data_IF_039719521148
#
_entry.id   IF_039719521148
#
_cell.length_a   1.000
_cell.length_b   1.000
_cell.length_c   1.000
_cell.angle_alpha   90.00
_cell.angle_beta   90.00
_cell.angle_gamma   90.00
#
_symmetry.space_group_name_H-M   'P 1'
#
loop_
_entity.id
_entity.type
_entity.pdbx_description
1 polymer ?
#
# COMPACT_ATOMS: atom_id res chain seq x y z
N UNK A 1 74.88 49.36 -1.11
CA UNK A 1 74.33 47.99 -2.32
C UNK A 1 74.57 47.10 -1.89
N UNK A 2 74.71 46.29 -0.74
CA UNK A 2 74.66 44.73 0.09
C UNK A 2 73.52 44.48 0.51
N UNK A 3 72.69 45.29 1.17
CA UNK A 3 71.92 45.40 2.65
C UNK A 3 70.35 44.90 1.70
N UNK A 4 70.37 45.38 0.38
CA UNK A 4 68.94 45.14 -0.04
C UNK A 4 68.45 44.28 -0.83
N UNK A 5 69.50 43.16 -1.57
CA UNK A 5 69.48 42.27 -2.03
C UNK A 5 69.38 41.03 -0.72
N UNK A 6 70.09 41.10 0.52
CA UNK A 6 70.04 39.97 1.39
C UNK A 6 68.00 40.25 1.77
N UNK A 7 67.74 41.46 2.05
CA UNK A 7 65.99 41.53 2.68
C UNK A 7 65.26 41.25 1.80
N UNK A 8 65.51 41.15 0.24
CA UNK A 8 64.36 40.81 -0.66
C UNK A 8 64.41 38.92 -0.85
N UNK A 9 65.57 38.51 -0.54
CA UNK A 9 65.74 37.54 -0.28
C UNK A 9 64.97 36.32 0.64
N UNK A 10 65.08 37.12 1.94
CA UNK A 10 64.70 36.28 3.12
C UNK A 10 62.55 36.52 2.89
N UNK A 11 62.38 38.04 2.52
CA UNK A 11 61.11 38.46 1.88
C UNK A 11 60.20 37.19 1.30
N UNK A 12 60.90 36.86 0.65
CA UNK A 12 60.92 35.77 -0.71
C UNK A 12 60.53 34.08 -0.14
N UNK A 13 61.46 33.81 0.55
CA UNK A 13 61.83 32.66 1.84
C UNK A 13 60.55 32.40 2.94
N UNK A 14 60.21 33.63 3.30
CA UNK A 14 59.12 33.61 4.46
C UNK A 14 57.56 33.71 3.70
N UNK A 15 57.39 34.24 2.63
CA UNK A 15 56.03 34.30 2.00
C UNK A 15 55.99 32.43 1.33
N UNK A 16 57.48 31.75 1.09
CA UNK A 16 57.35 30.87 -0.10
C UNK A 16 56.33 29.26 1.74
N UNK A 17 57.25 29.73 2.84
CA UNK A 17 57.11 28.68 3.60
C UNK A 17 55.55 28.75 4.31
N UNK A 18 54.70 30.20 4.21
CA UNK A 18 53.43 30.34 4.59
C UNK A 18 52.71 29.64 3.85
N UNK A 19 53.32 29.47 3.03
CA UNK A 19 52.02 29.30 1.73
C UNK A 19 52.16 27.47 1.22
N UNK A 20 52.35 27.08 1.83
CA UNK A 20 53.03 25.56 1.90
C UNK A 20 53.09 24.53 3.45
N UNK A 21 51.43 24.49 4.01
CA UNK A 21 51.17 23.34 4.53
C UNK A 21 50.08 23.94 5.58
N UNK A 22 49.04 23.46 5.41
CA UNK A 22 48.14 21.91 5.22
C UNK A 22 47.20 21.71 3.64
N UNK A 23 47.57 21.26 2.90
CA UNK A 23 45.98 21.06 1.95
C UNK A 23 45.72 19.54 2.59
N UNK A 24 46.96 18.90 3.36
CA UNK A 24 46.67 17.62 4.22
C UNK A 24 46.16 17.07 5.69
N UNK A 25 45.73 18.51 6.19
CA UNK A 25 44.99 18.31 7.40
C UNK A 25 43.66 17.80 7.38
N UNK A 26 43.10 17.66 6.03
CA UNK A 26 41.76 17.58 5.93
C UNK A 26 41.50 16.12 5.73
N UNK A 27 42.23 15.65 5.16
CA UNK A 27 42.01 14.32 4.89
C UNK A 27 41.98 13.14 5.96
N UNK A 28 42.69 13.16 6.71
CA UNK A 28 42.36 12.03 7.81
C UNK A 28 41.66 12.85 8.76
N UNK A 29 40.91 13.52 9.09
CA UNK A 29 39.86 14.44 9.69
C UNK A 29 38.30 13.64 8.72
N UNK A 30 38.69 13.86 7.13
CA UNK A 30 37.38 13.11 6.88
C UNK A 30 37.00 11.83 6.47
N UNK A 31 38.13 10.92 6.56
CA UNK A 31 38.53 9.64 6.76
C UNK A 31 37.55 9.31 8.49
N UNK A 32 37.97 9.93 9.39
CA UNK A 32 37.64 9.56 10.59
C UNK A 32 36.20 9.79 10.78
N UNK A 33 35.78 10.88 10.14
CA UNK A 33 34.31 11.08 10.43
C UNK A 33 33.43 10.12 9.46
N UNK A 34 33.62 9.73 8.57
CA UNK A 34 33.29 8.89 7.26
C UNK A 34 33.47 7.37 8.23
N UNK A 35 34.54 6.75 9.07
CA UNK A 35 34.51 5.83 10.03
C UNK A 35 33.60 6.08 10.87
N UNK A 36 33.22 7.14 11.38
CA UNK A 36 32.30 7.65 12.41
C UNK A 36 31.41 7.62 12.39
N UNK A 37 31.11 8.24 11.11
CA UNK A 37 29.10 7.58 10.43
C UNK A 37 29.10 6.82 10.00
N UNK A 38 30.23 5.69 10.01
CA UNK A 38 29.83 4.28 9.17
C UNK A 38 29.34 3.68 11.27
N UNK A 39 30.48 3.91 11.77
CA UNK A 39 29.70 3.00 13.03
C UNK A 39 29.10 3.22 13.78
N UNK A 40 28.23 4.83 13.63
CA UNK A 40 27.19 5.34 13.85
C UNK A 40 25.55 4.65 13.50
N UNK A 41 26.51 4.79 12.08
CA UNK A 41 25.00 3.72 11.03
C UNK A 41 25.15 2.67 11.79
N UNK A 42 25.94 1.48 11.82
CA UNK A 42 25.73 0.28 11.95
C UNK A 42 25.29 0.18 13.73
N UNK A 43 25.79 0.96 14.35
CA UNK A 43 25.07 1.01 15.80
C UNK A 43 24.20 1.30 15.77
N UNK A 44 23.76 2.34 15.21
CA UNK A 44 21.90 2.81 15.17
C UNK A 44 21.12 1.51 14.21
N UNK A 45 21.63 1.00 13.57
CA UNK A 45 20.76 0.02 12.57
C UNK A 45 21.11 -1.98 13.26
N UNK A 46 21.92 -2.13 14.20
CA UNK A 46 22.26 -3.09 15.10
C UNK A 46 20.97 -2.79 16.22
N UNK A 47 21.05 -1.65 16.80
CA UNK A 47 20.54 -0.98 18.08
C UNK A 47 18.53 -1.18 17.44
N UNK A 48 18.49 -0.79 16.07
CA UNK A 48 17.25 -0.76 15.97
C UNK A 48 16.87 -2.64 15.60
N UNK A 49 17.24 -3.06 15.01
CA UNK A 49 17.29 -4.66 14.52
C UNK A 49 16.71 -5.12 16.06
N UNK A 50 17.93 -5.31 17.14
CA UNK A 50 17.75 -5.83 18.09
C UNK A 50 16.39 -5.08 18.86
N UNK A 51 15.95 -4.10 19.20
CA UNK A 51 14.67 -4.01 19.29
C UNK A 51 13.68 -4.21 18.69
N UNK A 52 13.52 -4.60 17.27
CA UNK A 52 12.50 -5.05 16.22
C UNK A 52 12.19 -6.39 17.05
N UNK A 53 13.65 -7.14 16.77
CA UNK A 53 13.66 -8.66 17.01
C UNK A 53 12.96 -9.00 18.59
N UNK A 54 13.44 -8.00 19.69
CA UNK A 54 12.81 -8.17 20.90
C UNK A 54 11.26 -7.90 20.89
N UNK A 55 10.83 -7.35 20.37
CA UNK A 55 9.00 -6.41 20.06
C UNK A 55 8.54 -8.39 19.27
N UNK A 56 9.22 -8.86 18.87
CA UNK A 56 8.77 -10.43 17.87
C UNK A 56 8.91 -11.53 18.71
N UNK A 57 10.10 -11.81 19.12
CA UNK A 57 10.13 -12.70 20.16
C UNK A 57 9.29 -12.56 21.14
N UNK A 58 8.95 -11.21 22.23
CA UNK A 58 8.08 -11.31 22.96
C UNK A 58 6.67 -11.64 22.31
N UNK A 59 6.19 -10.88 21.03
CA UNK A 59 4.87 -11.14 20.93
C UNK A 59 4.93 -12.72 20.28
N UNK A 60 5.83 -13.15 19.90
CA UNK A 60 5.39 -14.71 19.25
C UNK A 60 5.50 -15.68 20.79
N UNK A 61 6.14 -15.45 21.69
CA UNK A 61 6.02 -16.21 23.19
C UNK A 61 4.60 -15.93 23.56
N UNK A 62 4.20 -14.87 23.22
CA UNK A 62 2.72 -14.51 24.13
C UNK A 62 1.81 -15.24 23.38
N UNK A 63 1.83 -15.31 21.77
CA UNK A 63 0.74 -15.86 21.19
C UNK A 63 0.81 -17.63 21.25
N UNK A 64 1.90 -18.24 22.06
CA UNK A 64 1.95 -19.80 21.97
C UNK A 64 1.24 -19.92 23.09
N UNK A 65 1.04 -18.60 24.41
CA UNK A 65 0.46 -18.77 25.88
C UNK A 65 -0.82 -18.79 25.62
N UNK A 66 -1.79 -17.59 24.53
CA UNK A 66 -2.17 -16.81 25.16
C UNK A 66 -3.85 -17.07 24.07
N UNK A 67 -3.70 -18.55 23.81
CA UNK A 67 -5.41 -18.11 23.05
C UNK A 67 -6.27 -18.73 23.46
N UNK A 68 -7.05 -17.82 23.43
CA UNK A 68 -8.69 -17.66 24.24
C UNK A 68 -10.01 -17.75 22.94
N UNK A 69 -10.97 -18.90 23.47
CA UNK A 69 -12.18 -18.85 22.70
C UNK A 69 -13.06 -17.88 22.84
N UNK A 70 -13.40 -17.34 21.57
CA UNK A 70 -14.32 -16.05 21.37
C UNK A 70 -15.91 -16.16 21.13
N UNK A 71 -16.45 -15.44 21.27
CA UNK A 71 -18.00 -15.63 20.72
C UNK A 71 -18.13 -14.60 19.52
N UNK A 72 -18.52 -15.17 18.26
CA UNK A 72 -18.95 -14.13 17.20
C UNK A 72 -19.89 -14.14 17.41
N UNK A 73 -20.46 -12.62 17.24
CA UNK A 73 -22.02 -12.03 16.88
C UNK A 73 -21.41 -11.99 15.87
N UNK A 74 -23.58 -12.00 15.09
CA UNK A 74 -23.59 -11.69 13.70
C UNK A 74 -23.70 -10.35 13.67
N UNK A 75 -23.31 -9.49 12.22
CA UNK A 75 -23.31 -8.18 12.29
C UNK A 75 -24.38 -7.53 12.34
N UNK A 76 -24.84 -6.69 12.57
CA UNK A 76 -25.95 -5.82 12.39
C UNK A 76 -26.77 -5.55 11.38
N UNK A 77 -27.77 -5.99 11.24
CA UNK A 77 -28.62 -5.79 9.47
C UNK A 77 -28.18 -3.89 9.04
N UNK A 78 -28.22 -4.12 8.06
CA UNK A 78 -27.94 -2.36 7.29
C UNK A 78 -29.12 -1.69 7.76
N UNK A 79 -28.97 -0.49 8.24
CA UNK A 79 -30.55 0.23 8.18
C UNK A 79 -31.70 0.91 7.27
N UNK A 80 -30.20 0.43 5.69
CA UNK A 80 -30.98 0.53 4.93
C UNK A 80 -32.62 -0.04 3.99
N UNK A 81 -33.72 0.47 4.84
CA UNK A 81 -34.48 0.49 3.67
C UNK A 81 -35.10 1.92 3.75
N UNK A 82 -34.34 3.04 3.12
CA UNK A 82 -35.24 4.28 2.35
C UNK A 82 -35.91 3.77 1.48
N UNK A 83 -37.12 3.43 2.20
CA UNK A 83 -38.29 2.87 0.73
C UNK A 83 -37.59 3.67 -0.23
N UNK A 84 -37.47 2.78 -1.28
CA UNK A 84 -36.99 3.30 -3.02
C UNK A 84 -38.82 3.47 -3.17
N UNK A 85 -38.61 5.09 -3.67
CA UNK A 85 -39.64 6.05 -3.72
C UNK A 85 -40.54 5.00 -4.91
N UNK A 86 -42.08 4.54 -4.36
CA UNK A 86 -42.71 3.82 -5.05
C UNK A 86 -42.72 4.05 -6.76
N UNK A 87 -42.57 4.79 -7.29
CA UNK A 87 -42.39 5.39 -8.88
C UNK A 87 -40.77 6.12 -8.52
N UNK A 88 -40.21 6.09 -10.18
CA UNK A 88 -39.25 7.36 -10.50
C UNK A 88 -40.07 8.64 -10.23
N UNK A 89 -39.36 9.86 -10.17
CA UNK A 89 -39.82 11.12 -10.36
C UNK A 89 -40.08 10.79 -12.23
N UNK A 90 -41.38 11.33 -12.28
CA UNK A 90 -41.53 11.77 -14.24
C UNK A 90 -40.74 13.08 -14.21
N UNK A 91 -40.06 12.64 -15.37
CA UNK A 91 -39.01 13.41 -16.15
C UNK A 91 -40.18 14.30 -16.04
N UNK A 92 -40.04 15.75 -16.21
CA UNK A 92 -40.25 17.29 -16.94
C UNK A 92 -40.93 16.80 -17.92
N UNK A 93 -42.30 16.80 -18.84
CA UNK A 93 -42.42 16.11 -20.11
C UNK A 93 -42.25 18.12 -20.70
N UNK A 94 -40.98 17.30 -21.66
CA UNK A 94 -40.44 18.98 -22.53
C UNK A 94 -41.24 19.12 -23.21
N UNK A 95 -42.09 20.90 -24.05
CA UNK A 95 -42.77 20.76 -24.26
C UNK A 95 -42.51 20.32 -25.70
N UNK A 96 -43.55 19.99 -26.51
CA UNK A 96 -43.18 19.55 -28.12
C UNK A 96 -42.20 20.57 -29.08
N UNK A 97 -41.02 19.67 -29.16
CA UNK A 97 -40.27 20.43 -30.28
C UNK A 97 -40.68 21.01 -31.33
N UNK A 98 -41.31 21.99 -31.73
CA UNK A 98 -41.61 22.82 -32.83
C UNK A 98 -40.42 22.09 -33.54
N UNK A 99 -40.61 21.71 -34.75
CA UNK A 99 -39.65 21.69 -35.87
C UNK A 99 -39.39 23.48 -36.36
N UNK A 100 -38.31 23.47 -36.23
CA UNK A 100 -37.77 24.63 -36.42
C UNK A 100 -36.25 23.99 -37.64
N UNK A 101 -36.24 24.97 -39.13
CA UNK A 101 -35.64 24.06 -39.98
C UNK A 101 -33.81 23.92 -39.61
N UNK A 102 -33.31 23.50 -39.95
CA UNK A 102 -31.60 23.00 -39.82
C UNK A 102 -30.92 24.13 -39.93
N UNK A 103 -30.46 24.73 -39.32
CA UNK A 103 -29.29 25.64 -39.74
C UNK A 103 -28.08 25.36 -38.75
N UNK A 104 -26.80 25.54 -39.78
CA UNK A 104 -25.90 25.06 -38.83
C UNK A 104 -25.12 25.84 -37.49
N UNK A 105 -25.66 25.03 -36.05
CA UNK A 105 -24.87 25.67 -35.19
C UNK A 105 -23.71 25.78 -35.23
N UNK A 106 -23.06 27.17 -35.13
CA UNK A 106 -22.01 27.59 -34.72
C UNK A 106 -21.56 27.25 -33.38
N UNK A 107 -20.12 26.81 -33.48
CA UNK A 107 -19.38 26.39 -32.52
C UNK A 107 -19.24 26.99 -31.26
N UNK A 108 -20.24 26.65 -30.18
CA UNK A 108 -20.04 27.42 -29.02
C UNK A 108 -18.46 27.21 -28.40
N UNK A 109 -18.27 28.40 -28.41
CA UNK A 109 -16.95 28.33 -28.06
C UNK A 109 -17.24 28.47 -27.03
N UNK A 110 -17.12 27.20 -25.72
CA UNK A 110 -16.61 27.51 -24.29
C UNK A 110 -15.24 27.52 -24.13
N UNK A 111 -15.17 29.01 -23.93
CA UNK A 111 -14.12 30.20 -23.23
C UNK A 111 -13.34 29.04 -22.19
N UNK A 112 -12.35 28.33 -22.34
CA UNK A 112 -11.32 27.83 -21.75
C UNK A 112 -11.43 29.12 -20.06
N UNK A 113 -11.72 28.78 -19.36
CA UNK A 113 -11.30 29.69 -18.14
C UNK A 113 -10.07 29.04 -17.85
N UNK A 114 -9.28 29.94 -17.77
CA UNK A 114 -7.52 29.91 -17.98
C UNK A 114 -7.14 29.48 -16.19
N UNK A 115 -7.46 28.14 -15.86
CA UNK A 115 -6.87 27.65 -14.71
C UNK A 115 -5.09 28.23 -14.78
N UNK A 116 -5.00 29.14 -14.14
CA UNK A 116 -4.09 29.59 -13.55
C UNK A 116 -3.09 28.50 -13.16
N UNK A 117 -1.61 28.90 -13.87
CA UNK A 117 -0.82 27.66 -13.70
C UNK A 117 -0.05 27.98 -12.66
N UNK A 118 -0.50 27.11 -11.68
CA UNK A 118 0.11 26.60 -10.28
C UNK A 118 1.38 25.82 -10.59
N UNK A 119 2.61 26.07 -11.21
CA UNK A 119 3.58 24.73 -11.39
C UNK A 119 3.66 24.17 -10.58
N UNK A 120 3.14 22.97 -10.78
CA UNK A 120 3.72 21.67 -9.80
C UNK A 120 4.27 20.19 -10.82
N UNK A 121 5.45 20.48 -11.09
CA UNK A 121 5.86 19.44 -11.99
C UNK A 121 5.10 17.92 -10.90
N UNK A 122 4.25 17.53 -10.78
CA UNK A 122 3.71 16.20 -10.22
C UNK A 122 3.54 14.97 -11.74
N UNK A 123 5.09 14.53 -11.61
CA UNK A 123 5.43 13.32 -12.86
C UNK A 123 4.54 12.61 -12.33
N UNK A 124 3.67 11.87 -13.79
CA UNK A 124 2.95 10.86 -13.33
C UNK A 124 3.06 9.68 -12.97
N UNK A 125 2.84 9.42 -11.78
CA UNK A 125 3.28 8.06 -11.01
C UNK A 125 3.68 6.44 -12.17
N UNK A 126 4.86 6.38 -12.20
CA UNK A 126 5.10 5.06 -13.22
C UNK A 126 5.89 4.17 -11.82
N UNK A 127 5.45 3.06 -11.24
CA UNK A 127 5.73 2.41 -10.55
C UNK A 127 7.23 2.40 -11.06
N UNK A 128 8.11 2.28 -11.17
CA UNK A 128 9.75 1.57 -11.50
C UNK A 128 10.21 1.15 -10.06
N UNK A 129 10.94 0.14 -10.69
CA UNK A 129 11.80 -0.74 -9.83
C UNK A 129 12.71 0.08 -8.73
N UNK A 130 12.85 0.18 -7.42
CA UNK A 130 13.79 0.90 -6.50
C UNK A 130 15.22 0.80 -7.28
N UNK A 131 15.82 2.40 -7.32
CA UNK A 131 17.15 2.00 -7.74
C UNK A 131 17.91 1.84 -6.52
N UNK A 132 18.73 1.00 -6.90
CA UNK A 132 19.80 0.41 -5.32
C UNK A 132 21.15 1.48 -5.47
N UNK A 133 20.59 2.04 -4.60
CA UNK A 133 21.71 2.82 -3.51
C UNK A 133 22.47 2.03 -2.20
N UNK A 134 23.22 0.85 -2.62
CA UNK A 134 24.20 0.53 -1.62
C UNK A 134 23.31 0.27 -0.07
N UNK A 135 23.04 -1.22 0.05
CA UNK A 135 22.49 -2.17 1.28
C UNK A 135 23.65 -3.20 1.36
N UNK A 136 23.95 -3.40 2.06
CA UNK A 136 25.51 -4.34 2.46
C UNK A 136 24.69 -5.65 2.44
N UNK A 137 25.43 -6.61 2.01
CA UNK A 137 24.63 -7.82 1.67
C UNK A 137 23.78 -8.67 2.87
N UNK A 138 22.77 -8.55 2.63
CA UNK A 138 21.72 -9.81 3.24
C UNK A 138 21.57 -10.57 2.23
N UNK A 139 22.19 -11.64 2.66
CA UNK A 139 22.06 -13.20 2.15
C UNK A 139 20.64 -13.63 1.62
N UNK A 140 19.16 -12.85 1.46
CA UNK A 140 17.84 -12.33 1.01
C UNK A 140 18.14 -12.69 -0.56
N UNK A 141 17.33 -13.57 -0.64
CA UNK A 141 17.36 -14.04 -2.33
C UNK A 141 15.84 -13.21 -2.60
N UNK A 142 15.73 -12.36 -3.41
CA UNK A 142 14.77 -11.10 -3.82
C UNK A 142 13.94 -11.64 -5.34
N UNK A 143 12.62 -11.85 -5.16
CA UNK A 143 12.14 -11.60 -6.05
C UNK A 143 10.60 -10.24 -6.51
N UNK A 144 10.44 -10.51 -7.29
CA UNK A 144 9.47 -9.49 -8.33
C UNK A 144 7.87 -10.06 -8.03
N UNK A 145 6.95 -9.44 -7.28
CA UNK A 145 5.37 -10.32 -7.96
C UNK A 145 5.01 -9.16 -8.57
N UNK A 146 4.30 -9.29 -9.85
CA UNK A 146 3.12 -8.27 -10.90
C UNK A 146 1.70 -8.39 -9.82
N UNK A 147 1.30 -7.32 -9.50
CA UNK A 147 0.01 -7.51 -8.52
C UNK A 147 -0.90 -6.16 -9.58
N UNK A 148 -1.92 -7.04 -9.60
CA UNK A 148 -2.82 -6.21 -10.33
C UNK A 148 -3.95 -5.31 -9.65
N UNK A 149 -3.43 -4.29 -8.93
CA UNK A 149 -4.20 -2.95 -7.84
C UNK A 149 -5.00 -2.22 -8.81
N UNK A 150 -6.47 -1.91 -8.72
CA UNK A 150 -7.19 -0.71 -9.39
C UNK A 150 -6.64 -0.41 -10.63
N UNK A 151 -6.81 -1.00 -11.52
CA UNK A 151 -6.03 -1.53 -12.73
C UNK A 151 -4.33 -0.59 -12.94
N UNK A 152 -4.11 -0.55 -11.87
CA UNK A 152 -2.43 -0.60 -11.58
C UNK A 152 -1.38 -2.11 -11.82
N UNK A 153 -0.57 -1.97 -12.66
CA UNK A 153 0.48 -3.49 -12.25
C UNK A 153 1.87 -2.66 -11.58
N UNK A 154 2.16 -3.45 -10.85
CA UNK A 154 2.63 -2.94 -9.51
C UNK A 154 4.16 -4.13 -9.23
N UNK A 155 4.75 -3.83 -9.96
CA UNK A 155 6.09 -5.09 -9.91
C UNK A 155 6.40 -4.61 -8.50
N UNK A 156 6.28 -5.37 -7.23
CA UNK A 156 6.79 -5.31 -5.86
C UNK A 156 7.44 -6.44 -5.59
N UNK A 157 9.28 -6.22 -5.13
CA UNK A 157 10.43 -6.66 -4.97
C UNK A 157 9.64 -7.28 -3.74
N UNK A 158 9.90 -8.71 -3.24
CA UNK A 158 9.58 -8.82 -2.05
C UNK A 158 11.12 -9.95 -1.62
N UNK A 159 11.17 -10.16 -0.40
CA UNK A 159 12.45 -11.77 0.06
C UNK A 159 11.83 -12.87 -0.25
N UNK A 160 12.21 -14.08 -1.20
CA UNK A 160 12.18 -15.36 -1.27
C UNK A 160 11.79 -16.33 0.45
N UNK A 161 12.24 -15.66 1.62
CA UNK A 161 12.30 -16.23 2.87
C UNK A 161 10.80 -15.85 3.36
N UNK A 162 9.85 -15.22 2.71
CA UNK A 162 8.78 -15.09 2.65
C UNK A 162 7.71 -16.19 2.78
N UNK A 163 8.19 -16.96 1.57
CA UNK A 163 7.25 -17.99 1.29
C UNK A 163 7.00 -19.09 2.26
N UNK A 164 6.20 -19.10 2.71
CA UNK A 164 5.59 -20.20 3.99
C UNK A 164 4.70 -20.80 3.77
N UNK A 165 4.26 -22.31 4.37
CA UNK A 165 3.31 -22.81 4.50
C UNK A 165 2.88 -23.23 5.56
N UNK A 166 1.98 -23.16 6.35
CA UNK A 166 1.16 -23.78 7.33
C UNK A 166 1.01 -25.16 7.40
N UNK A 167 1.45 -25.32 8.97
CA UNK A 167 0.79 -27.08 9.07
C UNK A 167 -0.56 -27.03 10.49
N UNK A 168 -0.81 -27.68 10.73
CA UNK A 168 -2.04 -28.21 11.39
C UNK A 168 -0.95 -28.29 12.30
N UNK A 169 -1.41 -28.54 14.36
CA UNK A 169 -2.56 -27.25 14.76
C UNK A 169 -2.18 -25.46 14.62
N UNK A 170 -2.96 -24.81 14.21
CA UNK A 170 -2.71 -23.45 13.99
C UNK A 170 -1.76 -22.98 15.02
N UNK A 171 -2.61 -23.36 16.66
CA UNK A 171 -2.07 -22.47 17.62
C UNK A 171 -0.59 -22.85 17.63
N UNK A 172 0.10 -23.92 17.13
CA UNK A 172 1.54 -23.75 17.02
C UNK A 172 2.15 -23.65 15.91
N UNK A 173 1.69 -23.13 14.35
CA UNK A 173 2.20 -22.80 13.44
C UNK A 173 1.90 -21.68 12.91
N UNK A 174 0.96 -21.25 13.30
CA UNK A 174 0.78 -19.32 13.60
C UNK A 174 2.26 -18.59 14.39
N UNK A 175 2.36 -18.88 15.28
CA UNK A 175 3.99 -18.55 15.86
C UNK A 175 4.71 -18.89 15.02
N UNK A 176 5.17 -19.91 14.69
CA UNK A 176 6.44 -20.28 13.90
C UNK A 176 6.23 -19.65 12.46
N UNK A 177 4.97 -19.55 12.05
CA UNK A 177 5.60 -18.68 10.59
C UNK A 177 5.29 -16.84 10.94
N UNK A 178 5.00 -16.61 12.41
CA UNK A 178 4.97 -15.10 12.29
C UNK A 178 6.71 -15.34 12.68
N UNK A 179 7.57 -15.99 13.19
CA UNK A 179 9.25 -16.26 13.48
C UNK A 179 9.74 -15.87 12.05
N UNK A 180 9.42 -16.96 11.04
CA UNK A 180 9.69 -16.71 9.51
C UNK A 180 9.99 -15.37 9.13
N UNK A 181 8.66 -14.92 8.71
CA UNK A 181 7.95 -13.58 8.35
C UNK A 181 9.07 -12.61 9.24
N UNK A 182 9.17 -12.93 10.24
CA UNK A 182 9.72 -11.57 11.33
C UNK A 182 11.38 -11.53 10.93
N UNK A 183 12.39 -12.97 10.53
CA UNK A 183 13.29 -13.18 10.21
C UNK A 183 13.95 -12.65 8.71
N UNK A 184 12.58 -12.21 7.68
CA UNK A 184 12.73 -12.02 6.32
C UNK A 184 13.05 -10.00 6.15
N UNK A 185 13.55 -9.88 5.40
CA UNK A 185 13.71 -7.97 4.88
C UNK A 185 12.23 -7.77 4.68
N UNK A 186 11.42 -8.31 5.13
CA UNK A 186 10.19 -6.88 5.30
C UNK A 186 9.87 -5.65 5.08
N UNK A 187 10.83 -4.81 5.85
CA UNK A 187 11.28 -3.57 6.20
C UNK A 187 10.95 -3.15 4.29
N UNK A 188 11.64 -3.72 3.85
CA UNK A 188 11.86 -3.33 1.92
C UNK A 188 10.18 -3.62 1.57
N UNK A 189 9.63 -4.49 1.88
CA UNK A 189 7.97 -4.39 1.35
C UNK A 189 7.46 -3.68 1.70
N UNK A 190 7.14 -3.29 3.06
CA UNK A 190 6.58 -2.92 3.58
C UNK A 190 6.39 -1.12 3.05
N UNK A 191 8.09 -0.87 2.80
CA UNK A 191 8.23 0.72 2.01
C UNK A 191 7.49 0.86 1.01
N UNK A 192 7.73 -0.41 -0.22
CA UNK A 192 6.99 -0.26 -1.12
C UNK A 192 5.63 -0.27 -1.02
N UNK A 193 4.65 -0.48 0.01
CA UNK A 193 3.30 -0.98 0.01
C UNK A 193 3.01 0.86 0.49
N UNK A 194 3.33 1.07 1.56
CA UNK A 194 3.34 2.95 1.72
C UNK A 194 3.30 3.36 0.82
N UNK A 195 4.82 3.45 -0.36
CA UNK A 195 4.90 4.61 -1.27
C UNK A 195 3.57 4.35 -2.05
N UNK A 196 2.97 3.13 -2.37
CA UNK A 196 1.74 2.92 -3.19
C UNK A 196 0.74 3.56 -2.69
N UNK A 197 0.48 3.22 -1.18
CA UNK A 197 -0.34 3.98 -0.58
C UNK A 197 -0.99 5.57 -0.57
N UNK A 198 0.54 6.17 -0.13
CA UNK A 198 0.89 7.57 -0.31
C UNK A 198 0.34 8.00 -1.69
N UNK A 199 0.96 7.25 -2.41
CA UNK A 199 1.00 8.06 -3.99
C UNK A 199 -0.54 8.15 -5.15
N UNK A 200 -0.95 7.05 -3.65
CA UNK A 200 -2.40 6.70 -4.27
C UNK A 200 -3.50 7.38 -3.36
N UNK A 201 -3.36 7.71 -2.71
CA UNK A 201 -4.12 8.06 -1.08
C UNK A 201 -4.86 7.07 -0.94
N UNK A 202 -4.61 6.43 -0.65
CA UNK A 202 -5.82 5.45 -0.06
C UNK A 202 -5.96 5.25 1.39
N UNK A 203 -7.25 5.36 1.82
CA UNK A 203 -7.75 4.87 3.21
C UNK A 203 -7.14 3.89 3.35
N UNK A 204 -7.16 3.04 4.73
CA UNK A 204 -6.82 1.86 5.14
C UNK A 204 -7.07 0.79 4.75
N UNK A 205 -8.56 0.92 4.51
CA UNK A 205 -8.96 -0.51 3.70
C UNK A 205 -8.57 -0.57 2.70
N UNK A 206 -8.57 0.67 1.91
CA UNK A 206 -7.41 0.51 0.15
C UNK A 206 -6.16 -0.31 1.07
N UNK A 207 -5.43 0.04 1.71
CA UNK A 207 -4.25 -0.61 2.17
C UNK A 207 -4.34 -2.02 2.45
N UNK A 208 -5.55 -1.97 3.28
CA UNK A 208 -5.65 -3.68 3.56
C UNK A 208 -5.67 -4.58 2.40
N UNK A 209 -6.23 -3.96 1.31
CA UNK A 209 -6.68 -4.66 0.01
C UNK A 209 -5.50 -4.02 -0.76
N UNK A 210 -4.54 -3.92 -0.51
CA UNK A 210 -3.29 -3.81 -1.17
C UNK A 210 -2.42 -4.79 -0.90
N UNK A 211 -2.33 -5.14 0.59
CA UNK A 211 -1.85 -6.01 1.23
C UNK A 211 -1.98 -7.59 1.00
N UNK A 212 -3.35 -6.93 1.23
CA UNK A 212 -3.91 -8.75 0.32
C UNK A 212 -4.22 -9.25 -0.91
N UNK A 213 -3.91 -8.39 -1.71
CA UNK A 213 -2.96 -8.65 -3.32
C UNK A 213 -1.60 -8.72 -3.33
N UNK A 214 -1.20 -8.28 -2.27
CA UNK A 214 0.26 -9.26 -2.15
C UNK A 214 0.41 -10.31 -1.33
N UNK A 215 -0.46 -10.62 -0.91
CA UNK A 215 -0.55 -12.01 -0.19
C UNK A 215 -1.27 -12.60 -1.39
N UNK A 216 -2.46 -12.79 -1.66
CA UNK A 216 -2.94 -13.53 -2.46
C UNK A 216 -1.64 -13.99 -3.58
N UNK A 217 -0.95 -12.97 -4.47
CA UNK A 217 0.41 -13.39 -5.26
C UNK A 217 1.60 -14.15 -4.83
N UNK A 218 1.77 -14.23 -3.14
CA UNK A 218 2.76 -14.84 -2.84
C UNK A 218 2.22 -16.09 -2.26
N UNK A 219 1.01 -16.50 -2.43
CA UNK A 219 0.05 -17.63 -1.85
C UNK A 219 -0.44 -17.86 -2.58
N UNK A 220 -0.99 -18.75 -3.63
CA UNK A 220 -2.25 -18.79 -5.09
C UNK A 220 -2.87 -19.61 -4.10
N UNK A 221 -4.50 -19.22 -4.45
CA UNK A 221 -5.53 -20.34 -3.15
C UNK A 221 -4.93 -20.88 -2.29
N UNK A 222 -3.44 -20.54 -1.26
CA UNK A 222 -3.66 -20.83 0.20
C UNK A 222 -4.32 -19.81 1.03
N UNK A 223 -5.56 -19.66 1.45
CA UNK A 223 -6.18 -18.68 1.94
C UNK A 223 -5.36 -18.14 3.57
N UNK A 224 -5.13 -19.44 4.35
CA UNK A 224 -4.41 -19.12 5.72
C UNK A 224 -3.25 -18.25 5.45
N UNK A 225 -2.38 -19.02 5.01
CA UNK A 225 -0.87 -18.36 4.39
C UNK A 225 -1.00 -16.52 4.53
N UNK A 226 -2.17 -16.16 3.47
CA UNK A 226 -2.51 -15.00 3.08
C UNK A 226 -2.99 -14.14 4.61
N UNK A 227 -3.63 -15.19 5.17
CA UNK A 227 -4.06 -14.25 6.32
C UNK A 227 -3.03 -13.96 7.89
N UNK A 228 -2.36 -15.25 7.54
CA UNK A 228 -0.93 -14.87 8.14
C UNK A 228 -0.46 -13.63 8.06
N UNK A 229 0.14 -13.34 6.71
CA UNK A 229 1.00 -12.68 5.97
C UNK A 229 0.37 -11.39 6.00
N UNK A 230 -1.03 -11.37 5.49
CA UNK A 230 -1.54 -9.96 5.78
C UNK A 230 -1.91 -9.31 7.48
N UNK A 231 -1.90 -10.07 8.20
CA UNK A 231 -1.81 -9.73 9.71
C UNK A 231 -0.72 -8.73 10.22
N UNK A 232 0.17 -10.01 9.81
CA UNK A 232 1.86 -10.10 9.97
C UNK A 232 2.11 -8.24 9.41
N UNK A 233 2.22 -7.67 7.90
CA UNK A 233 2.42 -6.55 7.67
C UNK A 233 1.40 -5.61 8.11
N UNK A 234 0.16 -5.91 8.32
CA UNK A 234 -0.62 -4.95 9.16
C UNK A 234 -0.07 -4.87 10.21
N UNK A 235 0.32 -5.54 10.95
CA UNK A 235 1.19 -5.32 12.57
C UNK A 235 1.86 -4.11 12.42
N UNK A 236 3.20 -4.85 11.45
CA UNK A 236 4.18 -4.34 11.26
C UNK A 236 4.41 -2.82 10.65
N UNK A 237 3.01 -1.91 9.79
CA UNK A 237 2.71 -1.32 9.72
C UNK A 237 1.94 -0.20 10.54
N UNK A 238 1.38 -1.05 11.72
CA UNK A 238 1.15 -0.23 12.83
C UNK A 238 -0.20 -0.47 12.99
N UNK A 239 -1.20 -1.44 12.72
CA UNK A 239 -2.47 -1.74 12.52
C UNK A 239 -2.43 -2.56 14.19
N UNK A 240 -3.83 -2.68 14.92
CA UNK A 240 -4.59 -3.55 15.74
C UNK A 240 -5.16 -4.83 14.73
N UNK A 241 -4.38 -5.02 13.69
CA UNK A 241 -4.97 -6.54 13.18
C UNK A 241 -4.50 -7.90 14.43
N UNK A 242 -5.64 -8.42 14.51
CA UNK A 242 -5.27 -9.64 15.17
C UNK A 242 -5.65 -11.10 14.35
N UNK A 243 -4.76 -12.27 14.37
CA UNK A 243 -5.47 -14.03 13.60
C UNK A 243 -6.29 -14.29 14.43
N UNK A 244 -7.23 -14.83 14.34
CA UNK A 244 -8.71 -15.35 14.36
C UNK A 244 -8.01 -16.99 13.71
N UNK A 245 -8.67 -17.88 14.70
CA UNK A 245 -8.26 -19.38 13.71
C UNK A 245 -9.74 -20.47 14.40
N UNK A 246 -10.19 -21.23 13.96
CA UNK A 246 -10.69 -22.32 13.97
C UNK A 246 -10.05 -23.59 13.35
N UNK A 247 -10.41 -24.82 13.74
CA UNK A 247 -10.16 -26.11 13.37
C UNK A 247 -9.51 -26.47 11.76
N UNK A 248 -10.24 -25.28 10.97
CA UNK A 248 -10.12 -25.62 9.23
C UNK A 248 -9.35 -24.49 8.86
N UNK A 249 -9.84 -23.07 9.58
CA UNK A 249 -9.35 -21.60 8.66
C UNK A 249 -8.55 -20.70 9.98
N UNK A 250 -7.72 -20.05 9.18
CA UNK A 250 -7.55 -18.87 9.77
C UNK A 250 -8.48 -17.66 9.03
N UNK A 251 -8.32 -16.87 9.91
CA UNK A 251 -9.21 -15.39 10.27
C UNK A 251 -8.92 -14.05 10.44
N UNK A 252 -8.56 -13.16 9.45
CA UNK A 252 -8.00 -11.77 9.75
C UNK A 252 -9.57 -11.40 10.44
N UNK A 253 -8.49 -10.34 11.59
CA UNK A 253 -9.58 -9.71 12.65
C UNK A 253 -9.74 -8.10 12.59
N UNK A 254 -10.20 -7.46 12.51
CA UNK A 254 -9.70 -5.83 11.89
C UNK A 254 -10.54 -4.99 12.64
N UNK A 255 -10.11 -4.31 13.63
CA UNK A 255 -10.49 -3.38 14.44
C UNK A 255 -11.00 -2.20 13.91
N UNK A 256 -12.32 -1.35 14.12
CA UNK A 256 -13.01 -0.39 13.50
C UNK A 256 -13.20 0.08 14.25
N UNK A 257 -13.15 1.95 14.29
CA UNK A 257 -14.75 2.32 15.07
C UNK A 257 -15.60 2.49 14.41
N UNK A 258 -15.86 2.36 13.09
CA UNK A 258 -17.25 1.91 12.44
C UNK A 258 -17.82 1.12 12.35
N UNK A 259 -18.59 1.29 12.48
CA UNK A 259 -19.87 -0.20 12.36
C UNK A 259 -20.00 -0.27 11.04
N UNK A 260 -19.15 -1.78 10.49
CA UNK A 260 -19.68 -2.79 9.70
C UNK A 260 -20.88 -3.80 9.46
N UNK A 261 -21.70 -3.42 8.90
CA UNK A 261 -23.13 -4.20 8.83
C UNK A 261 -22.90 -4.70 8.03
N UNK A 262 -23.64 -5.66 8.43
CA UNK A 262 -23.69 -7.39 8.23
C UNK A 262 -22.36 -8.21 8.02
N UNK A 263 -21.45 -7.74 8.74
CA UNK A 263 -20.33 -8.46 8.91
C UNK A 263 -20.28 -8.99 10.71
N UNK A 264 -19.99 -10.13 10.70
CA UNK A 264 -19.53 -10.93 11.87
C UNK A 264 -18.34 -9.81 12.47
N UNK A 265 -18.53 -10.08 14.22
CA UNK A 265 -17.50 -9.62 14.55
C UNK A 265 -17.49 -10.40 16.33
N UNK A 266 -16.25 -9.81 16.89
CA UNK A 266 -16.13 -10.53 18.19
C UNK A 266 -15.71 -9.15 18.85
N UNK A 267 -15.94 -9.19 19.99
CA UNK A 267 -15.63 -7.92 21.32
C UNK A 267 -14.10 -8.35 21.91
N UNK A 268 -12.91 -7.23 21.90
CA UNK A 268 -12.18 -7.52 22.59
C UNK A 268 -11.99 -6.10 23.27
N UNK A 269 -12.09 -6.28 24.52
CA UNK A 269 -11.74 -4.39 25.38
C UNK A 269 -12.33 -3.52 24.46
N UNK A 270 -13.60 -4.25 24.59
CA UNK A 270 -14.88 -3.37 24.06
C UNK A 270 -14.94 -2.83 22.73
N UNK A 271 -13.49 -2.88 21.82
CA UNK A 271 -13.57 -2.59 20.37
C UNK A 271 -14.03 -4.00 19.90
N UNK A 272 -14.73 -3.58 18.59
CA UNK A 272 -15.13 -4.66 17.50
C UNK A 272 -14.35 -4.93 16.61
N UNK A 273 -13.87 -6.17 16.30
CA UNK A 273 -12.86 -7.21 15.40
C UNK A 273 -13.72 -7.35 14.53
N UNK A 274 -13.82 -6.96 13.47
CA UNK A 274 -14.64 -7.36 12.03
C UNK A 274 -13.89 -8.62 11.52
N UNK A 275 -14.70 -9.85 11.68
CA UNK A 275 -14.13 -11.28 11.04
C UNK A 275 -14.02 -11.15 9.32
N UNK A 276 -13.57 -10.97 8.82
CA UNK A 276 -12.93 -10.84 7.85
C UNK A 276 -12.12 -12.22 7.14
N UNK A 277 -13.25 -13.08 6.13
CA UNK A 277 -12.29 -14.22 5.41
C UNK A 277 -11.86 -14.20 4.26
N UNK A 278 -10.71 -14.54 3.94
CA UNK A 278 -10.44 -14.54 2.84
C UNK A 278 -11.21 -15.79 1.43
N UNK A 279 -11.46 -16.99 2.34
CA UNK A 279 -12.17 -18.02 1.42
C UNK A 279 -13.88 -17.58 1.07
N UNK A 280 -14.46 -17.41 0.50
CA UNK A 280 -15.74 -17.33 0.51
C UNK A 280 -16.62 -18.39 1.01
N UNK A 281 -15.68 -19.97 0.66
CA UNK A 281 -16.73 -21.42 1.31
C UNK A 281 -16.48 -21.24 2.28
N UNK A 282 -15.76 -20.66 3.65
CA UNK A 282 -15.79 -20.82 5.06
C UNK A 282 -17.00 -20.18 5.05
N UNK A 283 -17.78 -20.70 5.53
CA UNK A 283 -19.24 -20.50 6.20
C UNK A 283 -20.02 -19.74 7.48
N UNK A 284 -20.93 -19.53 7.81
CA UNK A 284 -21.32 -19.18 9.77
C UNK A 284 -19.99 -19.91 10.61
N UNK A 285 -19.22 -18.86 11.46
CA UNK A 285 -18.54 -19.56 12.22
C UNK A 285 -19.14 -18.72 13.49
N UNK A 286 -19.10 -19.95 14.74
CA UNK A 286 -20.02 -19.50 15.50
C UNK A 286 -19.00 -18.94 16.68
N UNK A 287 -17.26 -19.43 16.63
CA UNK A 287 -16.46 -19.49 17.40
C UNK A 287 -15.12 -18.82 17.02
N UNK A 288 -14.46 -18.89 17.24
CA UNK A 288 -12.66 -18.01 16.90
C UNK A 288 -11.56 -18.49 18.09
N UNK A 289 -10.78 -18.89 17.93
CA UNK A 289 -9.79 -18.30 18.82
C UNK A 289 -9.03 -17.32 18.56
N UNK A 290 -8.37 -16.44 19.83
CA UNK A 290 -7.81 -15.75 19.27
C UNK A 290 -7.17 -15.24 20.34
N UNK A 291 -6.48 -13.81 20.97
CA UNK A 291 -5.79 -13.33 21.47
C UNK A 291 -6.54 -12.07 22.25
N UNK A 292 -5.91 -11.19 23.70
CA UNK A 292 -6.33 -10.24 24.04
C UNK A 292 -5.45 -9.11 23.88
N UNK A 293 -4.30 -9.71 23.84
CA UNK A 293 -2.93 -8.48 23.45
C UNK A 293 -2.97 -8.10 22.37
N UNK A 294 -1.78 -7.05 22.15
CA UNK A 294 -1.55 -6.66 21.03
C UNK A 294 0.19 -6.57 20.85
N UNK A 295 0.47 -6.73 19.31
CA UNK A 295 2.01 -6.42 18.95
C UNK A 295 2.05 -4.78 18.99
N UNK A 296 3.21 -5.03 20.07
CA UNK A 296 3.98 -3.93 20.05
C UNK A 296 2.86 -2.69 21.09
N UNK A 297 3.28 -1.05 20.58
CA UNK A 297 2.44 0.03 20.88
C UNK A 297 1.74 0.27 19.82
N UNK A 298 1.42 -0.96 18.51
CA UNK A 298 0.02 -0.56 17.77
C UNK A 298 -0.87 0.07 18.39
N UNK A 299 -1.53 0.97 17.44
CA UNK A 299 -2.97 1.50 18.10
C UNK A 299 -4.13 2.24 16.84
N UNK A 300 -3.61 1.69 16.02
CA UNK A 300 -4.00 1.72 14.40
C UNK A 300 -5.18 1.03 14.33
N UNK A 301 -6.79 0.98 14.52
CA UNK A 301 -8.09 0.77 13.88
C UNK A 301 -8.00 1.46 12.42
N UNK A 302 -8.55 0.21 12.10
CA UNK A 302 -8.94 0.38 10.49
C UNK A 302 -9.73 0.89 10.36
N UNK A 303 -9.45 2.90 9.88
CA UNK A 303 -10.52 3.18 9.47
C UNK A 303 -11.12 4.13 7.70
N UNK A 304 -12.44 3.20 7.44
CA UNK A 304 -13.06 3.21 6.41
C UNK A 304 -13.16 4.42 5.66
N UNK A 305 -13.15 5.50 6.13
CA UNK A 305 -13.33 6.90 5.88
C UNK A 305 -12.55 7.48 4.57
N UNK A 306 -13.02 8.06 3.80
CA UNK A 306 -12.06 8.74 2.71
C UNK A 306 -11.86 10.18 2.87
N UNK A 307 -10.67 10.97 3.07
CA UNK A 307 -10.70 11.66 3.38
C UNK A 307 -10.01 12.74 2.31
N UNK A 308 -9.69 11.89 1.32
CA UNK A 308 -9.18 12.69 -0.24
C UNK A 308 -9.85 11.44 -1.35
N UNK A 309 -10.33 11.77 -1.98
CA UNK A 309 -10.67 11.09 -3.30
C UNK A 309 -9.18 10.52 -3.54
N UNK A 310 -9.25 8.93 -3.93
CA UNK A 310 -8.13 8.10 -4.94
C UNK A 310 -7.72 8.73 -5.96
N UNK A 311 -6.30 9.01 -5.80
CA UNK A 311 -5.37 9.23 -7.15
C UNK A 311 -4.58 8.09 -7.76
N UNK A 312 -5.66 7.91 -9.05
CA UNK A 312 -4.93 6.61 -9.73
C UNK A 312 -4.51 7.46 -11.27
N UNK A 313 -3.00 7.51 -11.34
CA UNK A 313 -2.21 7.47 -12.66
C UNK A 313 -3.72 7.59 -13.92
N UNK A 314 -3.23 8.52 -14.87
CA UNK A 314 -4.29 8.35 -16.20
C UNK A 314 -3.53 7.74 -17.00
N UNK A 315 -3.81 6.63 -17.52
CA UNK A 315 -3.75 5.58 -18.42
C UNK A 315 -4.90 5.88 -19.65
N UNK A 316 -4.36 7.07 -20.53
CA UNK A 316 -5.31 7.44 -21.44
C UNK A 316 -5.16 6.45 -22.98
N UNK A 317 -6.06 5.61 -23.35
CA UNK A 317 -6.06 4.99 -24.43
C UNK A 317 -6.83 5.61 -25.79
N UNK A 318 -6.62 5.71 -27.16
CA UNK A 318 -7.48 5.87 -28.04
C UNK A 318 -8.39 4.70 -28.76
N UNK A 319 -9.10 4.82 -28.86
CA UNK A 319 -9.61 4.20 -29.47
C UNK A 319 -10.60 4.56 -30.77
N UNK A 320 -10.67 3.89 -31.94
CA UNK A 320 -11.32 4.42 -33.27
C UNK A 320 -13.02 3.80 -33.33
N UNK A 321 -13.95 4.48 -32.36
CA UNK A 321 -15.37 3.65 -32.95
C UNK A 321 -15.85 4.46 -33.78
N UNK A 322 -16.43 3.58 -34.65
CA UNK A 322 -17.47 3.31 -36.02
C UNK A 322 -18.70 4.44 -35.77
N UNK A 323 -19.20 4.97 -35.64
CA UNK A 323 -20.68 5.25 -35.20
C UNK A 323 -20.98 5.22 -36.46
N UNK A 324 -21.12 5.23 -37.68
CA UNK A 324 -21.90 4.79 -38.81
C UNK A 324 -20.71 4.88 -39.64
N UNK A 325 -21.27 3.89 -41.35
CA UNK A 325 -20.43 3.42 -42.04
C UNK A 325 -19.26 4.17 -42.22
N UNK A 326 -19.16 5.83 -42.43
CA UNK A 326 -18.22 6.52 -42.76
C UNK A 326 -18.12 7.53 -41.60
N UNK A 327 -18.20 7.33 -40.52
CA UNK A 327 -17.66 7.99 -39.05
C UNK A 327 -16.70 7.38 -38.23
N UNK A 328 -15.73 7.86 -38.30
CA UNK A 328 -14.80 7.18 -37.39
C UNK A 328 -14.38 8.03 -36.08
N UNK A 329 -14.33 8.45 -35.50
CA UNK A 329 -14.22 9.23 -34.47
C UNK A 329 -13.16 8.58 -33.31
N UNK A 330 -11.91 9.51 -33.06
CA UNK A 330 -11.02 8.81 -31.75
C UNK A 330 -12.23 8.98 -30.60
N UNK A 331 -12.08 7.90 -29.16
CA UNK A 331 -12.23 7.99 -28.06
C UNK A 331 -11.30 8.07 -27.41
N UNK A 332 -10.98 8.97 -26.69
CA UNK A 332 -9.98 8.71 -25.17
C UNK A 332 -10.92 8.25 -24.11
N UNK A 333 -9.88 7.33 -23.73
CA UNK A 333 -10.54 6.52 -22.49
C UNK A 333 -9.41 6.22 -21.53
N UNK A 334 -9.75 6.39 -20.53
CA UNK A 334 -9.13 6.15 -19.32
C UNK A 334 -9.00 4.89 -18.41
N UNK A 335 -8.16 3.36 -19.13
CA UNK A 335 -8.29 2.31 -18.84
C UNK A 335 -8.37 1.73 -17.66
N UNK A 336 -7.64 2.30 -16.65
CA UNK A 336 -7.93 2.22 -15.34
C UNK A 336 -9.14 2.76 -14.34
N UNK A 337 -9.95 3.48 -15.46
CA UNK A 337 -11.09 3.35 -14.24
C UNK A 337 -12.34 2.90 -15.30
N UNK A 338 -11.91 2.15 -16.04
CA UNK A 338 -13.18 1.02 -17.19
C UNK A 338 -12.37 -0.40 -16.63
N UNK A 339 -13.54 -0.86 -15.71
CA UNK A 339 -13.24 -2.57 -15.14
C UNK A 339 -14.25 -2.84 -16.48
N UNK A 340 -13.14 -3.87 -17.53
CA UNK A 340 -14.42 -4.76 -18.50
C UNK A 340 -14.74 -6.01 -17.91
N UNK A 341 -15.81 -6.16 -17.06
CA UNK A 341 -16.61 -6.91 -16.63
C UNK A 341 -16.69 -7.56 -17.87
N UNK A 342 -17.32 -8.80 -18.64
CA UNK A 342 -17.70 -9.20 -19.33
C UNK A 342 -19.25 -8.50 -19.56
N UNK A 343 -19.08 -7.39 -20.51
CA UNK A 343 -20.49 -7.29 -21.37
C UNK A 343 -20.75 -8.71 -21.93
N UNK A 344 -21.56 -9.42 -21.87
CA UNK A 344 -22.11 -10.90 -22.65
C UNK A 344 -22.98 -9.50 -23.30
N UNK A 345 -22.20 -9.87 -24.74
CA UNK A 345 -22.81 -8.80 -25.89
C UNK A 345 -24.30 -9.31 -25.80
N UNK A 346 -25.33 -8.22 -25.86
CA UNK A 346 -26.45 -8.71 -25.66
C UNK A 346 -26.85 -8.18 -27.30
N UNK A 347 -27.24 -9.81 -27.47
CA UNK A 347 -27.51 -10.13 -29.17
C UNK A 347 -28.96 -9.82 -29.18
N UNK A 348 -29.10 -9.05 -29.88
CA UNK A 348 -31.21 -8.43 -30.12
C UNK A 348 -30.97 -9.80 -31.05
N UNK A 349 -31.94 -10.45 -30.16
CA UNK A 349 -33.01 -11.46 -30.56
C UNK A 349 -33.60 -10.42 -32.00
N UNK A 350 -33.96 -10.96 -32.88
CA UNK A 350 -34.87 -10.71 -33.79
C UNK A 350 -36.04 -11.00 -32.82
N UNK A 351 -37.21 -10.64 -33.02
CA UNK A 351 -38.28 -11.25 -32.86
C UNK A 351 -39.06 -11.65 -33.78
N UNK A 352 -39.80 -12.33 -34.50
CA UNK A 352 -40.26 -12.98 -35.77
C UNK A 352 -41.14 -11.99 -36.67
#
# INVERSE_FOLDING_TARGET
MKFLTLFTRYIFLGALVLATLPAQAQVPERDQLQKEFEAFRQQTNARFNNFRDSVDRAFVRFMRDSWKDFAVYAGNPSPLSPDKPPRQPNAPETPPKSATPDRPGTEISGTVVASEKTPDDEADFRPAPPDREGETVSEAIYRTADIGFYGLNLPLRYDLGMVLKLSRPFNKSIPDGWEVLASTDYNALIMQLVTVSDKTRLNDWGYVQLVRKMAAALYPAQYNEQVLFTCFILNKSGYLAKIGFNRQALFLLLPSPQEVYNTPYLAIENLRYYVYSFNPDYGHVASIKTYEGQYGDSRHAVNFAFKNPIHLPKNIQTRAVRLSKDARKPLKFNTIKISWTSIRTCRRRGLP
#
